data_IF_268838099005
#
_entry.id   IF_268838099005
#
_cell.length_a   1.000
_cell.length_b   1.000
_cell.length_c   1.000
_cell.angle_alpha   90.00
_cell.angle_beta   90.00
_cell.angle_gamma   90.00
#
_symmetry.space_group_name_H-M   'P 1'
#
loop_
_entity.id
_entity.type
_entity.pdbx_description
1 polymer ?
#
# COMPACT_ATOMS: atom_id res chain seq x y z
N UNK A 1 1.03 14.08 -12.99
CA UNK A 1 -0.90 14.23 -13.03
C UNK A 1 -1.26 13.38 -11.31
N UNK A 2 -1.18 14.35 -9.94
CA UNK A 2 -1.21 13.46 -9.12
C UNK A 2 -2.66 13.07 -8.60
N UNK A 3 -3.04 11.77 -7.98
CA UNK A 3 -3.91 11.35 -8.11
C UNK A 3 -4.85 12.26 -6.31
N UNK A 4 -5.50 13.27 -6.58
CA UNK A 4 -6.00 13.80 -5.14
C UNK A 4 -6.74 12.99 -4.52
N UNK A 5 -6.94 12.61 -3.28
CA UNK A 5 -7.91 12.02 -2.38
C UNK A 5 -9.27 12.63 -2.41
N UNK A 6 -10.14 11.37 -2.54
CA UNK A 6 -11.60 11.81 -2.67
C UNK A 6 -11.64 13.02 -1.81
N UNK A 7 -11.87 12.90 -0.79
CA UNK A 7 -11.73 14.09 0.23
C UNK A 7 -11.23 15.03 0.18
N UNK A 8 -10.23 15.52 -0.45
CA UNK A 8 -9.38 16.93 -1.06
C UNK A 8 -10.70 17.42 -2.07
N UNK A 9 -10.97 16.43 -2.75
CA UNK A 9 -12.08 16.70 -4.19
C UNK A 9 -13.36 17.26 -3.61
N UNK A 10 -13.47 16.40 -2.79
CA UNK A 10 -14.93 17.09 -1.87
C UNK A 10 -15.26 18.50 -1.42
N UNK A 11 -13.52 18.95 -0.55
CA UNK A 11 -13.46 20.05 0.30
C UNK A 11 -13.44 21.10 -0.94
N UNK A 12 -12.81 20.96 -2.07
CA UNK A 12 -12.48 22.17 -3.20
C UNK A 12 -13.94 22.01 -3.80
N UNK A 13 -14.60 21.57 -4.55
CA UNK A 13 -15.85 21.33 -4.90
C UNK A 13 -17.07 22.37 -3.73
N UNK A 14 -17.16 21.92 -2.41
CA UNK A 14 -17.64 22.64 -1.59
C UNK A 14 -17.34 24.07 -1.00
N UNK A 15 -16.10 24.63 -1.93
CA UNK A 15 -15.56 25.46 -1.48
C UNK A 15 -15.87 26.73 -2.75
N UNK A 16 -16.36 25.56 -3.87
CA UNK A 16 -16.87 26.58 -5.09
C UNK A 16 -17.80 26.87 -5.66
N UNK A 17 -18.99 25.48 -4.73
CA UNK A 17 -20.34 25.53 -5.34
C UNK A 17 -20.98 24.68 -4.30
N UNK A 18 -22.13 25.09 -3.89
CA UNK A 18 -23.20 24.28 -2.90
C UNK A 18 -24.02 23.95 -3.79
N UNK A 19 -24.98 22.48 -3.07
CA UNK A 19 -26.24 22.60 -3.80
C UNK A 19 -26.76 21.25 -2.57
N UNK A 20 -27.64 21.11 -1.97
CA UNK A 20 -28.39 20.10 -1.59
C UNK A 20 -27.92 18.61 -2.07
N UNK A 21 -27.90 17.49 -1.10
CA UNK A 21 -26.76 16.60 -0.91
C UNK A 21 -25.40 16.42 -1.78
N UNK A 22 -24.95 18.00 -1.84
CA UNK A 22 -23.63 17.61 -2.64
C UNK A 22 -22.38 16.63 -1.93
N UNK A 23 -22.43 16.24 -0.50
CA UNK A 23 -21.76 15.04 -0.47
C UNK A 23 -21.95 13.59 -0.81
N UNK A 24 -23.51 13.56 -0.92
CA UNK A 24 -23.96 12.36 -1.39
C UNK A 24 -23.79 11.76 -2.77
N UNK A 25 -23.82 13.37 -3.84
CA UNK A 25 -23.57 12.99 -4.91
C UNK A 25 -22.24 13.13 -5.51
N UNK A 26 -21.08 14.04 -4.70
CA UNK A 26 -19.66 13.45 -5.16
C UNK A 26 -19.38 12.06 -4.61
N UNK A 27 -19.47 11.82 -3.47
CA UNK A 27 -19.46 10.37 -3.36
C UNK A 27 -20.28 9.20 -4.15
N UNK A 28 -21.08 9.26 -4.54
CA UNK A 28 -21.52 8.80 -5.89
C UNK A 28 -20.70 8.70 -6.75
N UNK A 29 -20.82 9.80 -7.22
CA UNK A 29 -19.75 9.72 -8.59
C UNK A 29 -18.25 9.51 -8.67
N UNK A 30 -17.66 9.03 -7.48
CA UNK A 30 -16.24 8.81 -6.99
C UNK A 30 -16.81 7.43 -7.42
N UNK A 31 -17.69 6.66 -6.46
CA UNK A 31 -17.94 5.08 -6.40
C UNK A 31 -18.75 4.86 -8.04
N UNK A 32 -18.78 5.62 -8.73
CA UNK A 32 -18.71 5.07 -10.33
C UNK A 32 -17.62 5.15 -10.86
N UNK A 33 -16.92 5.75 -10.51
CA UNK A 33 -15.56 5.68 -11.67
C UNK A 33 -14.32 4.28 -11.22
N UNK A 34 -14.17 3.72 -11.86
CA UNK A 34 -13.19 2.59 -11.80
C UNK A 34 -12.17 3.03 -11.50
N UNK A 35 -11.33 3.95 -11.84
CA UNK A 35 -10.43 4.58 -12.08
C UNK A 35 -9.69 4.99 -10.48
N UNK A 36 -10.69 5.92 -9.89
CA UNK A 36 -10.58 5.91 -8.49
C UNK A 36 -10.54 5.31 -7.72
N UNK A 37 -11.42 4.31 -7.88
CA UNK A 37 -11.04 3.11 -7.01
C UNK A 37 -10.35 2.04 -7.33
N UNK A 38 -9.40 1.69 -8.67
CA UNK A 38 -8.50 1.01 -8.98
C UNK A 38 -6.84 1.84 -8.23
N UNK A 39 -7.22 3.58 -8.10
CA UNK A 39 -6.19 4.07 -7.58
C UNK A 39 -6.20 4.11 -6.38
N UNK A 40 -7.44 4.15 -5.74
CA UNK A 40 -7.65 4.41 -4.18
C UNK A 40 -7.97 2.44 -3.76
N UNK A 41 -7.17 1.15 -4.05
CA UNK A 41 -7.00 0.35 -3.67
C UNK A 41 -6.93 0.29 -2.16
N UNK A 42 -8.43 0.21 -1.54
CA UNK A 42 -8.32 0.23 0.10
C UNK A 42 -7.53 -1.27 0.68
N UNK A 43 -6.52 -0.46 1.35
CA UNK A 43 -5.22 -1.42 1.69
C UNK A 43 -6.59 -3.03 2.35
N UNK A 44 -5.92 -3.78 1.40
CA UNK A 44 -6.69 -5.03 1.71
C UNK A 44 -6.86 -5.50 3.44
N UNK A 45 -7.93 -6.11 3.70
CA UNK A 45 -8.41 -6.67 4.84
C UNK A 45 -6.92 -7.08 6.22
N UNK A 46 -6.92 -6.02 7.22
CA UNK A 46 -5.74 -6.42 7.91
C UNK A 46 -5.13 -7.91 7.65
N UNK A 47 -3.46 -7.89 7.47
CA UNK A 47 -2.93 -8.61 7.51
C UNK A 47 -2.86 -9.72 8.29
N UNK A 48 -3.74 -11.48 8.19
CA UNK A 48 -3.63 -12.19 9.22
C UNK A 48 -2.59 -12.76 9.79
N UNK A 49 -3.09 -12.98 11.14
CA UNK A 49 -2.12 -13.60 12.01
C UNK A 49 -1.39 -14.11 11.09
N UNK A 50 0.28 -14.06 11.62
CA UNK A 50 1.08 -15.02 11.16
C UNK A 50 1.22 -16.52 10.94
N UNK A 51 0.99 -16.99 9.59
CA UNK A 51 1.01 -18.23 9.68
C UNK A 51 1.81 -19.31 11.22
N UNK A 52 1.30 -19.96 11.69
CA UNK A 52 2.72 -20.97 12.83
C UNK A 52 3.14 -21.72 11.71
N UNK A 53 4.48 -21.44 11.75
CA UNK A 53 4.92 -22.82 11.06
C UNK A 53 5.50 -24.36 12.26
N UNK A 54 5.22 -24.98 11.89
CA UNK A 54 5.60 -26.84 12.18
C UNK A 54 6.94 -26.76 12.44
N UNK A 55 7.07 -26.58 13.99
CA UNK A 55 8.16 -27.08 14.36
C UNK A 55 9.14 -28.23 14.05
N UNK A 56 10.42 -28.29 13.60
CA UNK A 56 11.67 -29.11 13.04
C UNK A 56 11.88 -29.88 14.08
N UNK A 57 12.12 -30.96 14.20
CA UNK A 57 12.17 -32.07 14.98
C UNK A 57 13.67 -32.65 14.95
N UNK A 58 14.54 -32.20 14.01
CA UNK A 58 15.68 -32.73 13.46
C UNK A 58 16.62 -31.90 12.74
N UNK A 59 18.13 -31.59 12.76
CA UNK A 59 18.97 -30.73 12.25
C UNK A 59 18.64 -30.45 10.69
N UNK A 60 18.94 -29.11 10.32
CA UNK A 60 18.55 -29.20 8.75
C UNK A 60 17.27 -29.58 8.18
N UNK A 61 16.33 -29.97 8.89
CA UNK A 61 14.94 -30.52 8.10
C UNK A 61 14.31 -29.00 7.05
N UNK A 62 14.60 -27.72 7.14
CA UNK A 62 14.53 -26.69 6.73
C UNK A 62 15.47 -26.21 6.49
N UNK A 63 15.83 -25.31 5.04
CA UNK A 63 17.03 -24.17 4.88
C UNK A 63 15.77 -22.93 4.14
N UNK A 64 15.72 -21.89 4.83
CA UNK A 64 15.19 -20.96 4.31
C UNK A 64 16.64 -19.93 3.93
N UNK A 65 16.46 -19.76 2.50
CA UNK A 65 17.56 -18.86 1.96
C UNK A 65 16.62 -17.72 1.44
N UNK A 66 17.59 -16.28 1.23
CA UNK A 66 16.72 -15.00 1.11
C UNK A 66 18.33 -13.97 -0.01
N UNK A 67 17.88 -13.46 -0.75
CA UNK A 67 19.10 -13.17 -0.95
C UNK A 67 18.83 -11.57 -1.01
N UNK A 68 20.09 -10.78 -0.40
CA UNK A 68 20.35 -9.72 -0.28
C UNK A 68 20.94 -8.93 -1.71
N UNK A 69 19.92 -7.95 -2.01
CA UNK A 69 20.69 -7.13 -3.10
C UNK A 69 21.24 -5.80 -2.61
N UNK A 70 21.34 -4.56 -3.54
CA UNK A 70 21.81 -3.79 -3.25
C UNK A 70 22.65 -3.06 -2.26
N UNK A 71 24.04 -3.89 -2.10
CA UNK A 71 24.92 -3.72 -1.25
C UNK A 71 26.05 -2.87 -1.78
N UNK A 72 26.33 -1.57 -1.34
CA UNK A 72 27.29 -0.94 -1.87
C UNK A 72 28.69 -1.44 -2.07
N UNK A 73 29.08 -0.90 -3.09
CA UNK A 73 30.48 -1.92 -3.84
C UNK A 73 31.41 -1.54 -3.09
N UNK A 74 32.27 -2.95 -2.61
CA UNK A 74 33.27 -2.95 -1.43
C UNK A 74 34.38 -1.66 -1.85
N UNK A 75 34.44 -0.14 -1.04
CA UNK A 75 35.37 0.75 -1.06
C UNK A 75 36.51 0.68 -0.14
N UNK A 76 37.19 1.65 -0.51
CA UNK A 76 38.83 1.29 -0.35
C UNK A 76 38.97 1.29 1.41
N UNK A 77 37.84 0.42 2.08
CA UNK A 77 37.81 0.36 3.78
C UNK A 77 37.07 -1.14 3.62
N UNK A 78 37.02 -2.23 2.37
CA UNK A 78 36.30 -3.00 2.79
C UNK A 78 37.21 -3.72 4.00
N UNK A 79 36.93 -4.71 5.03
CA UNK A 79 37.75 -5.34 5.67
C UNK A 79 37.45 -6.62 5.56
N UNK A 80 37.00 -7.16 4.27
CA UNK A 80 36.63 -8.43 3.76
C UNK A 80 37.94 -9.50 2.67
N UNK A 81 38.60 -8.27 2.42
CA UNK A 81 39.37 -8.70 1.57
C UNK A 81 40.46 -9.26 2.04
#
# INVERSE_FOLDING_TARGET
MGHMSEDRTKERVASTAWWPKLEQTSSEYFNIWEICQKANRKHGKRFGLLQNIEEHKHPWETINMDCVTGLVPGGKGNLNA
#
